data_IF_039259378215
#
_entry.id   IF_039259378215
#
_cell.length_a   1.000
_cell.length_b   1.000
_cell.length_c   1.000
_cell.angle_alpha   90.00
_cell.angle_beta   90.00
_cell.angle_gamma   90.00
#
_symmetry.space_group_name_H-M   'P 1'
#
loop_
_entity.id
_entity.type
_entity.pdbx_description
1 polymer ?
#
# COMPACT_ATOMS: atom_id res chain seq x y z
N UNK A 1 -12.73 16.77 -12.16
CA UNK A 1 -11.73 16.67 -11.49
C UNK A 1 -10.21 17.33 -12.25
N UNK A 2 -10.13 16.17 -13.38
CA UNK A 2 -8.80 16.56 -13.73
C UNK A 2 -8.81 17.11 -15.06
N UNK A 3 -9.91 17.60 -15.94
CA UNK A 3 -10.33 18.07 -16.93
C UNK A 3 -8.93 19.15 -17.83
N UNK A 4 -8.21 19.01 -18.32
CA UNK A 4 -7.48 19.55 -18.69
C UNK A 4 -5.93 19.53 -17.86
N UNK A 5 -5.97 18.69 -16.90
CA UNK A 5 -4.73 18.38 -16.07
C UNK A 5 -4.63 17.39 -15.73
N UNK A 6 -4.41 16.37 -16.40
CA UNK A 6 -4.14 14.72 -16.40
C UNK A 6 -2.88 14.43 -15.98
N UNK A 7 -1.83 15.80 -15.48
CA UNK A 7 -0.66 15.21 -14.81
C UNK A 7 -1.12 15.59 -13.49
N UNK A 8 -2.12 15.91 -12.70
CA UNK A 8 -2.24 16.70 -11.45
C UNK A 8 -3.15 15.31 -11.01
N UNK A 9 -3.33 13.84 -11.81
CA UNK A 9 -4.27 12.68 -11.52
C UNK A 9 -2.99 11.55 -11.37
N UNK A 10 -1.21 12.41 -11.79
CA UNK A 10 -0.39 11.40 -11.73
C UNK A 10 0.88 11.68 -10.24
N UNK A 11 0.80 13.24 -10.38
CA UNK A 11 1.67 13.71 -9.48
C UNK A 11 1.30 14.82 -8.41
N UNK A 12 1.68 14.87 -7.21
CA UNK A 12 1.24 16.12 -6.54
C UNK A 12 -0.09 15.61 -4.89
N UNK A 13 -0.44 16.67 -4.58
CA UNK A 13 -1.28 16.34 -3.54
C UNK A 13 -2.65 16.17 -4.33
N UNK A 14 -3.03 16.42 -5.48
CA UNK A 14 -4.28 15.88 -5.71
C UNK A 14 -4.12 14.62 -6.41
N UNK A 15 -2.91 13.54 -6.90
CA UNK A 15 -3.20 12.23 -7.17
C UNK A 15 -3.71 11.09 -6.16
N UNK A 16 -2.97 11.67 -5.02
CA UNK A 16 -3.77 10.62 -3.47
C UNK A 16 -5.29 10.79 -3.39
N UNK A 17 -5.87 9.68 -2.90
CA UNK A 17 -6.74 9.36 -2.32
C UNK A 17 -6.30 9.32 -1.14
N UNK A 18 -7.87 9.03 -0.02
CA UNK A 18 -7.47 8.84 1.74
C UNK A 18 -6.42 7.47 1.36
N UNK A 19 -5.66 7.47 2.25
CA UNK A 19 -4.47 5.79 2.68
C UNK A 19 -5.34 5.18 3.23
N UNK A 20 -5.77 3.68 2.59
CA UNK A 20 -6.58 2.85 3.20
C UNK A 20 -5.98 1.77 3.89
N UNK A 21 -5.03 1.39 3.85
CA UNK A 21 -4.03 0.13 4.46
C UNK A 21 -4.49 0.00 5.74
N UNK A 22 -4.19 1.32 6.30
CA UNK A 22 -4.27 0.82 8.46
C UNK A 22 -5.58 0.21 8.36
N UNK A 23 -6.72 1.37 7.87
CA UNK A 23 -8.18 0.75 7.82
C UNK A 23 -8.21 -0.90 7.59
N UNK A 24 -7.89 -1.30 6.18
CA UNK A 24 -7.67 -2.69 5.80
C UNK A 24 -7.05 -3.66 7.12
N UNK A 25 -6.12 -3.49 7.24
CA UNK A 25 -5.08 -4.14 8.35
C UNK A 25 -5.89 -4.17 9.13
N UNK A 26 -6.22 -3.30 10.03
CA UNK A 26 -6.86 -2.91 11.21
C UNK A 26 -8.34 -3.71 11.35
N UNK A 27 -9.07 -4.10 10.53
CA UNK A 27 -10.09 -4.54 10.14
C UNK A 27 -10.03 -6.02 9.73
N UNK A 28 -9.39 -6.31 9.15
CA UNK A 28 -8.54 -7.63 9.48
C UNK A 28 -8.06 -8.36 10.53
N UNK A 29 -7.20 -7.55 11.31
CA UNK A 29 -6.96 -7.84 12.56
C UNK A 29 -8.37 -8.34 13.45
N UNK A 30 -9.14 -6.86 13.39
CA UNK A 30 -10.46 -7.28 14.02
C UNK A 30 -11.41 -8.38 14.17
N UNK A 31 -11.69 -8.48 12.72
CA UNK A 31 -12.57 -9.55 12.55
C UNK A 31 -11.93 -10.77 12.26
N UNK A 32 -10.65 -10.90 12.00
CA UNK A 32 -10.13 -12.91 11.27
C UNK A 32 -9.29 -12.78 12.27
N UNK A 33 -8.42 -12.01 13.08
CA UNK A 33 -7.03 -12.88 13.84
C UNK A 33 -7.68 -13.74 15.17
N UNK A 34 -7.00 -14.26 15.48
CA UNK A 34 -7.12 -15.38 16.81
C UNK A 34 -7.20 -14.08 17.62
N UNK A 35 -6.56 -12.61 18.21
CA UNK A 35 -5.84 -12.38 18.76
C UNK A 35 -5.25 -12.89 19.90
N UNK A 36 -4.64 -13.87 20.14
CA UNK A 36 -3.76 -14.21 20.63
C UNK A 36 -2.28 -13.45 20.82
N UNK A 37 -2.05 -13.31 19.63
CA UNK A 37 -0.66 -11.95 19.27
C UNK A 37 -1.37 -10.31 19.17
N UNK A 38 -1.04 -9.51 19.98
CA UNK A 38 -1.39 -8.68 20.46
C UNK A 38 -1.11 -7.59 18.76
N UNK A 39 -2.18 -6.48 18.58
CA UNK A 39 -1.54 -5.91 17.82
C UNK A 39 -0.39 -5.01 17.42
N UNK A 40 0.25 -4.58 18.66
CA UNK A 40 1.39 -4.05 18.91
C UNK A 40 2.93 -4.95 18.15
N UNK A 41 2.81 -6.06 18.31
CA UNK A 41 3.06 -7.36 18.14
C UNK A 41 3.56 -7.65 16.58
N UNK A 42 2.42 -7.68 16.24
CA UNK A 42 2.46 -7.50 14.75
C UNK A 42 3.11 -6.36 14.25
N UNK A 43 3.29 -5.03 14.30
CA UNK A 43 3.57 -4.11 14.25
C UNK A 43 5.33 -3.85 14.68
N UNK A 44 5.49 -4.55 15.66
CA UNK A 44 7.05 -4.33 16.43
C UNK A 44 8.15 -4.87 15.57
N UNK A 45 8.30 -5.75 14.41
CA UNK A 45 8.97 -5.70 14.03
C UNK A 45 9.47 -4.82 12.62
N UNK A 46 9.02 -3.95 12.34
CA UNK A 46 8.93 -2.94 11.62
C UNK A 46 9.74 -1.95 12.01
N UNK A 47 9.19 -1.67 13.80
CA UNK A 47 9.79 -0.54 14.26
C UNK A 47 11.05 -0.67 14.26
N UNK A 48 11.55 -1.95 14.77
CA UNK A 48 12.55 -2.45 15.03
C UNK A 48 13.82 -2.14 14.02
N UNK A 49 13.29 -2.94 12.90
CA UNK A 49 13.81 -2.39 11.25
C UNK A 49 14.06 -1.06 11.53
N UNK A 50 12.98 -0.21 11.38
CA UNK A 50 13.37 1.51 11.23
C UNK A 50 14.27 2.05 12.76
N UNK A 51 14.48 1.72 13.53
CA UNK A 51 15.41 1.82 14.60
C UNK A 51 16.85 1.16 14.41
N UNK A 52 16.74 -0.17 14.14
CA UNK A 52 18.80 -0.41 13.86
C UNK A 52 18.79 -0.49 12.33
N UNK A 53 17.37 0.51 11.33
CA UNK A 53 18.34 0.49 10.13
C UNK A 53 18.05 -0.75 9.48
N UNK A 54 18.42 -1.03 8.05
CA UNK A 54 17.71 -1.95 6.64
C UNK A 54 19.21 -1.72 5.46
N UNK A 55 19.80 -2.58 5.34
CA UNK A 55 19.81 -3.22 3.70
C UNK A 55 19.24 -2.56 2.81
N UNK A 56 19.66 -1.94 1.93
CA UNK A 56 19.06 -1.19 0.73
C UNK A 56 18.65 -2.53 -0.54
N UNK A 57 17.73 -3.21 -0.37
CA UNK A 57 18.45 -3.81 -1.59
C UNK A 57 18.01 -3.84 -3.05
N UNK A 58 18.56 -4.33 -3.94
CA UNK A 58 18.75 -4.41 -5.47
C UNK A 58 17.59 -3.79 -5.54
N UNK A 59 16.13 -3.90 -5.85
CA UNK A 59 15.36 -3.39 -6.27
C UNK A 59 14.94 -1.81 -5.80
N UNK A 60 15.11 -1.92 -4.54
CA UNK A 60 15.15 -0.31 -3.64
C UNK A 60 15.95 0.53 -4.60
N UNK A 61 17.20 0.11 -4.52
CA UNK A 61 18.49 0.94 -5.24
C UNK A 61 18.25 1.26 -6.41
N UNK A 62 17.82 0.27 -7.26
CA UNK A 62 16.94 0.32 -9.02
C UNK A 62 15.83 1.65 -8.93
N UNK A 63 14.82 1.45 -8.00
CA UNK A 63 13.76 2.35 -7.84
C UNK A 63 14.52 3.87 -7.14
N UNK A 64 14.85 3.94 -6.30
CA UNK A 64 15.69 5.21 -5.90
C UNK A 64 16.68 5.72 -6.70
N UNK A 65 17.35 4.99 -7.21
CA UNK A 65 18.15 5.60 -8.87
C UNK A 65 17.46 6.36 -9.87
N UNK A 66 16.06 5.47 -10.27
CA UNK A 66 15.41 5.93 -11.27
C UNK A 66 14.59 6.81 -10.92
N UNK A 67 14.66 7.66 -9.66
CA UNK A 67 13.61 8.67 -9.14
C UNK A 67 14.79 9.94 -8.17
N UNK A 68 15.97 9.29 -8.63
CA UNK A 68 17.05 10.52 -7.82
C UNK A 68 16.79 12.00 -7.64
N UNK A 69 16.52 12.61 -8.65
CA UNK A 69 16.38 14.23 -9.06
C UNK A 69 14.81 14.60 -8.40
N UNK A 70 13.70 13.51 -8.92
CA UNK A 70 12.58 14.04 -8.26
C UNK A 70 12.82 13.82 -5.82
N UNK A 71 13.17 12.58 -5.60
CA UNK A 71 13.73 12.58 -4.41
C UNK A 71 14.65 13.56 -3.87
N UNK A 72 15.76 14.33 -4.54
CA UNK A 72 16.98 15.22 -4.53
C UNK A 72 15.83 16.76 -4.37
N UNK A 73 14.74 16.92 -4.95
CA UNK A 73 13.79 17.82 -5.37
C UNK A 73 12.56 17.81 -4.23
N UNK A 74 12.57 16.48 -3.59
CA UNK A 74 11.24 16.67 -2.24
C UNK A 74 11.91 16.55 -0.72
N UNK A 75 11.95 17.97 -0.09
CA UNK A 75 12.26 17.99 0.97
C UNK A 75 11.98 16.77 2.17
N UNK A 76 10.59 16.56 1.81
CA UNK A 76 10.30 15.50 2.77
C UNK A 76 10.46 14.01 2.25
N UNK A 77 11.56 13.83 1.70
CA UNK A 77 12.30 12.37 1.03
C UNK A 77 13.78 12.34 1.29
N UNK A 78 13.88 13.31 1.93
CA UNK A 78 15.59 13.34 2.14
C UNK A 78 16.25 11.99 3.54
N UNK A 79 15.12 11.40 3.82
CA UNK A 79 15.91 9.92 4.73
C UNK A 79 15.88 8.98 3.67
N UNK A 80 15.91 9.03 2.35
CA UNK A 80 16.26 8.54 1.25
C UNK A 80 17.66 8.73 0.63
N UNK A 81 18.14 10.10 1.28
CA UNK A 81 19.47 10.57 0.43
C UNK A 81 20.55 10.25 1.41
N UNK A 82 21.75 9.13 1.32
CA UNK A 82 22.52 8.79 1.81
C UNK A 82 23.72 9.79 2.61
N UNK A 83 23.87 10.46 3.29
CA UNK A 83 24.65 11.67 3.88
C UNK A 83 26.01 11.60 3.61
N UNK A 84 26.56 11.01 3.22
CA UNK A 84 28.40 10.59 3.41
C UNK A 84 28.36 10.96 1.69
N UNK A 85 27.31 10.55 0.89
CA UNK A 85 27.59 10.92 -0.70
C UNK A 85 26.57 12.22 -1.10
N UNK A 86 25.42 12.26 -0.37
CA UNK A 86 24.65 13.47 -0.79
C UNK A 86 23.59 12.85 -1.64
N UNK A 87 24.07 11.63 -2.40
CA UNK A 87 23.14 11.13 -3.25
C UNK A 87 21.78 9.87 -2.25
N UNK A 88 20.83 9.25 -3.63
CA UNK A 88 20.18 8.58 -3.28
C UNK A 88 21.02 7.32 -2.87
N UNK A 89 20.69 6.03 -1.41
CA UNK A 89 21.16 5.08 -1.23
C UNK A 89 21.40 4.00 -2.30
N UNK A 90 22.22 3.41 -2.05
CA UNK A 90 22.53 2.39 -3.27
C UNK A 90 22.29 0.97 -2.75
N UNK A 91 22.51 0.08 -3.44
CA UNK A 91 22.30 -1.44 -3.22
C UNK A 91 23.31 -2.10 -2.18
N UNK A 92 23.11 -2.45 -0.94
CA UNK A 92 23.77 -2.77 0.21
C UNK A 92 24.29 -1.25 1.08
N UNK A 93 24.09 -0.51 0.97
CA UNK A 93 23.95 1.18 1.80
C UNK A 93 22.86 0.60 2.62
N UNK A 94 23.55 1.34 3.63
CA UNK A 94 22.21 0.95 5.13
C UNK A 94 21.57 2.24 4.89
N UNK A 95 20.08 2.24 4.94
CA UNK A 95 18.91 3.52 5.41
C UNK A 95 18.85 3.09 6.70
N UNK A 96 19.76 4.35 7.37
CA UNK A 96 19.25 4.85 8.75
C UNK A 96 17.91 5.39 9.18
N UNK A 97 17.42 5.74 10.22
CA UNK A 97 15.96 5.87 10.88
C UNK A 97 15.15 6.57 9.86
N UNK A 98 14.13 6.27 9.40
CA UNK A 98 13.04 7.03 8.76
C UNK A 98 12.70 7.63 9.99
N UNK A 99 12.92 8.98 10.97
CA UNK A 99 12.01 8.91 12.23
C UNK A 99 10.77 9.61 11.70
N UNK A 100 10.08 10.34 10.92
CA UNK A 100 8.67 10.06 11.20
C UNK A 100 7.82 9.04 11.23
N UNK A 101 8.52 8.76 10.04
CA UNK A 101 7.23 7.06 10.03
C UNK A 101 7.76 6.09 11.18
N UNK A 102 8.62 6.04 11.85
CA UNK A 102 9.17 5.06 12.73
C UNK A 102 8.13 5.77 13.86
N UNK A 103 8.18 6.98 14.01
CA UNK A 103 7.11 7.60 15.29
C UNK A 103 4.97 7.28 14.73
N UNK A 104 5.14 7.71 13.82
CA UNK A 104 3.81 7.23 13.30
C UNK A 104 3.42 5.53 13.59
N UNK A 105 4.72 4.74 13.01
CA UNK A 105 4.50 3.18 13.27
C UNK A 105 4.28 3.02 15.01
N UNK A 106 5.50 4.03 15.93
CA UNK A 106 5.28 3.98 17.33
C UNK A 106 3.87 4.22 17.96
N UNK A 107 2.79 5.58 17.61
CA UNK A 107 2.05 6.00 17.85
C UNK A 107 1.28 4.86 17.40
N UNK A 108 0.61 4.43 16.17
CA UNK A 108 -0.09 3.48 15.48
C UNK A 108 -0.15 2.23 16.27
N UNK A 109 1.02 1.51 16.94
CA UNK A 109 0.84 0.82 17.77
C UNK A 109 0.78 0.61 18.91
N UNK A 110 0.99 1.31 19.65
CA UNK A 110 0.81 1.95 21.12
C UNK A 110 -0.83 2.31 21.36
N UNK A 111 -1.64 2.46 20.27
CA UNK A 111 -2.91 2.96 20.60
C UNK A 111 -4.01 1.76 20.46
N UNK A 112 -4.99 2.14 21.41
CA UNK A 112 -5.70 1.33 21.64
C UNK A 112 -6.89 1.29 20.74
N UNK A 113 -7.00 2.47 19.96
CA UNK A 113 -7.75 2.60 19.14
C UNK A 113 -6.81 3.26 17.65
N UNK A 114 -6.13 2.52 16.85
CA UNK A 114 -5.07 3.36 15.75
C UNK A 114 -6.06 3.78 14.48
N UNK A 115 -7.01 3.14 14.25
CA UNK A 115 -8.14 4.38 13.41
C UNK A 115 -8.89 5.15 13.53
N UNK A 116 -9.15 5.26 15.01
CA UNK A 116 -9.39 6.53 15.32
C UNK A 116 -7.95 7.63 15.32
N UNK A 117 -7.07 7.16 15.74
CA UNK A 117 -5.55 8.24 15.96
C UNK A 117 -5.61 8.62 14.49
N UNK A 118 -5.33 7.59 13.16
CA UNK A 118 -4.95 8.31 12.13
C UNK A 118 -6.24 9.14 11.36
N UNK A 119 -7.47 8.67 11.61
CA UNK A 119 -8.31 8.75 10.28
C UNK A 119 -9.52 10.56 11.32
N UNK A 120 -9.15 10.22 12.60
CA UNK A 120 -10.01 11.46 13.11
C UNK A 120 -9.34 11.71 14.45
N UNK A 121 -7.95 11.58 14.60
CA UNK A 121 -7.30 12.32 15.30
C UNK A 121 -6.67 13.71 14.94
N UNK A 122 -5.15 13.95 15.21
CA UNK A 122 -4.81 14.94 14.90
C UNK A 122 -3.83 14.53 13.55
N UNK A 123 -3.62 13.29 13.94
CA UNK A 123 -2.92 12.87 12.12
C UNK A 123 -3.77 13.41 10.63
N UNK A 124 -5.42 13.11 10.94
CA UNK A 124 -5.83 13.27 10.16
C UNK A 124 -6.16 14.91 10.19
N UNK A 125 -6.64 15.51 10.82
CA UNK A 125 -6.13 16.88 10.64
C UNK A 125 -4.69 17.71 10.19
N UNK A 126 -3.21 17.39 10.65
CA UNK A 126 -2.17 17.47 9.91
C UNK A 126 -2.14 17.14 8.60
N UNK A 127 -2.58 15.93 7.74
CA UNK A 127 -2.69 15.39 6.44
C UNK A 127 -3.38 16.62 6.15
N UNK A 128 -5.06 16.52 6.67
CA UNK A 128 -6.30 17.29 5.65
C UNK A 128 -5.51 18.69 5.43
N UNK A 129 -4.55 19.60 6.82
CA UNK A 129 -4.73 20.60 6.47
C UNK A 129 -2.88 21.32 5.27
N UNK A 130 -2.34 19.94 5.56
CA UNK A 130 -1.03 19.38 4.33
C UNK A 130 -1.48 19.49 2.93
N UNK A 131 -2.79 18.56 2.84
CA UNK A 131 -3.46 18.72 1.62
C UNK A 131 -3.81 19.69 0.92
N UNK A 132 -4.44 20.49 1.71
CA UNK A 132 -5.06 21.49 1.32
C UNK A 132 -3.87 22.43 1.39
N UNK A 133 -3.05 22.75 2.17
CA UNK A 133 -1.92 23.89 1.63
C UNK A 133 -1.34 23.73 0.20
N UNK A 134 -0.89 22.61 -0.01
CA UNK A 134 -0.39 22.40 -1.17
C UNK A 134 -1.23 21.68 -2.67
N UNK A 135 -2.70 22.23 -2.32
CA UNK A 135 -3.44 22.27 -3.95
C UNK A 135 -4.16 20.89 -3.70
N UNK A 136 -4.24 19.52 -2.69
CA UNK A 136 -4.96 18.56 -2.97
C UNK A 136 -6.35 18.83 -2.52
N UNK A 137 -7.27 17.83 -2.15
CA UNK A 137 -8.64 17.72 -2.23
C UNK A 137 -9.43 17.47 -1.15
N UNK A 138 -8.55 16.33 -0.12
CA UNK A 138 -8.57 15.88 0.81
C UNK A 138 -9.29 16.37 1.97
N UNK A 139 -10.14 16.51 2.37
CA UNK A 139 -10.80 17.23 3.87
C UNK A 139 -10.86 16.16 5.33
N UNK A 140 -10.57 16.69 6.65
CA UNK A 140 -10.86 15.87 7.54
C UNK A 140 -11.70 15.08 7.45
N UNK A 141 -13.11 15.49 6.49
CA UNK A 141 -14.41 14.94 6.56
C UNK A 141 -13.75 12.93 6.17
N UNK A 142 -13.49 13.56 4.87
CA UNK A 142 -12.80 12.54 3.75
C UNK A 142 -12.82 11.75 4.60
N UNK A 143 -11.05 11.97 5.26
CA UNK A 143 -10.21 11.13 6.48
C UNK A 143 -11.85 10.34 7.14
N UNK A 144 -11.95 10.94 8.30
CA UNK A 144 -13.30 10.67 9.00
C UNK A 144 -14.51 9.45 8.72
N UNK A 145 -14.99 9.95 7.52
CA UNK A 145 -15.68 9.37 6.75
C UNK A 145 -15.13 7.25 5.75
N UNK A 146 -14.02 7.58 5.51
CA UNK A 146 -13.18 6.79 5.29
C UNK A 146 -13.20 5.20 5.99
N UNK A 147 -13.89 4.22 4.96
CA UNK A 147 -13.85 2.90 5.46
C UNK A 147 -13.33 1.13 4.55
N UNK A 148 -12.49 0.35 5.12
CA UNK A 148 -12.76 -0.36 4.36
C UNK A 148 -13.94 -1.19 4.03
N UNK A 149 -14.05 -2.07 3.11
CA UNK A 149 -14.90 -2.63 2.74
C UNK A 149 -14.61 -4.17 2.65
N UNK A 150 -15.21 -4.80 3.44
CA UNK A 150 -15.01 -6.34 3.58
C UNK A 150 -16.10 -6.83 2.76
N UNK A 151 -16.05 -7.54 1.41
CA UNK A 151 -16.50 -8.48 0.49
C UNK A 151 -17.39 -9.85 1.08
N UNK A 152 -18.49 -9.75 0.99
CA UNK A 152 -19.16 -10.99 2.06
C UNK A 152 -18.87 -11.87 0.82
N UNK A 153 -18.75 -13.43 1.45
CA UNK A 153 -18.24 -14.39 0.41
C UNK A 153 -19.45 -15.17 -0.05
N UNK A 154 -20.64 -15.02 -0.40
CA UNK A 154 -21.25 -14.76 -1.37
C UNK A 154 -21.40 -13.72 -2.56
N UNK A 155 -20.48 -12.47 -2.75
CA UNK A 155 -19.88 -11.87 -3.51
C UNK A 155 -18.80 -11.87 -3.97
N UNK A 156 -18.11 -13.11 -3.62
CA UNK A 156 -16.76 -13.57 -4.27
C UNK A 156 -17.08 -14.30 -5.34
N UNK A 157 -16.21 -13.78 -6.39
CA UNK A 157 -16.05 -14.93 -7.64
C UNK A 157 -16.02 -15.99 -7.56
N UNK A 158 -16.28 -17.24 -8.02
CA UNK A 158 -15.45 -18.38 -8.25
C UNK A 158 -15.88 -18.73 -9.78
N UNK A 159 -14.42 -19.53 -10.13
CA UNK A 159 -14.52 -19.70 -11.22
C UNK A 159 -14.13 -21.51 -11.06
N UNK A 160 -14.62 -22.56 -11.61
CA UNK A 160 -14.53 -23.71 -11.49
C UNK A 160 -13.64 -23.82 -13.10
N UNK A 161 -12.16 -24.96 -12.83
CA UNK A 161 -11.21 -25.27 -13.46
C UNK A 161 -11.22 -27.25 -13.72
N UNK A 162 -10.89 -27.66 -14.63
CA UNK A 162 -10.99 -28.84 -15.14
C UNK A 162 -9.86 -29.75 -13.72
N UNK A 163 -10.17 -30.70 -13.50
CA UNK A 163 -9.54 -31.58 -12.15
C UNK A 163 -9.90 -30.88 -10.80
N UNK A 164 -11.22 -30.42 -10.82
CA UNK A 164 -11.38 -29.98 -9.76
C UNK A 164 -10.65 -28.84 -9.16
N UNK A 165 -10.12 -28.47 -9.68
CA UNK A 165 -9.31 -26.94 -9.53
C UNK A 165 -10.71 -25.87 -9.03
N UNK A 166 -10.56 -25.20 -8.47
CA UNK A 166 -11.03 -23.30 -8.23
C UNK A 166 -10.35 -22.62 -7.96
N UNK A 167 -10.84 -21.35 -8.72
CA UNK A 167 -10.19 -20.10 -8.31
C UNK A 167 -10.95 -18.90 -7.58
N UNK A 168 -10.85 -18.00 -6.85
CA UNK A 168 -11.75 -17.22 -6.63
C UNK A 168 -11.46 -15.93 -6.56
N UNK A 169 -11.60 -15.10 -5.76
CA UNK A 169 -11.28 -13.60 -6.09
C UNK A 169 -12.64 -12.03 -5.73
N UNK A 170 -12.45 -11.05 -5.41
CA UNK A 170 -13.33 -10.41 -5.43
C UNK A 170 -13.82 -9.60 -6.46
N UNK A 171 -15.03 -9.06 -6.22
CA UNK A 171 -15.70 -8.19 -7.25
C UNK A 171 -14.92 -7.05 -7.94
N UNK A 172 -14.65 -6.37 -9.39
CA UNK A 172 -14.61 -5.09 -9.23
C UNK A 172 -14.97 -3.73 -7.99
N UNK A 173 -13.45 -3.29 -8.40
CA UNK A 173 -12.52 -3.19 -9.29
C UNK A 173 -11.65 -3.88 -8.83
N UNK A 174 -11.52 -5.33 -8.64
CA UNK A 174 -10.75 -6.21 -8.77
C UNK A 174 -9.94 -6.63 -10.24
N UNK A 175 -8.90 -7.32 -10.20
CA UNK A 175 -8.73 -7.34 -11.64
C UNK A 175 -8.97 -9.21 -11.53
N UNK A 176 -9.77 -9.36 -10.34
CA UNK A 176 -9.92 -11.22 -10.31
C UNK A 176 -10.58 -11.54 -11.37
N UNK A 177 -11.63 -10.71 -11.84
CA UNK A 177 -12.83 -11.51 -12.96
C UNK A 177 -11.80 -11.70 -14.09
N UNK A 178 -11.16 -10.49 -14.49
CA UNK A 178 -10.23 -10.85 -15.63
C UNK A 178 -9.24 -11.97 -15.63
N UNK A 179 -8.84 -11.83 -14.28
CA UNK A 179 -7.97 -13.04 -14.74
C UNK A 179 -8.04 -14.67 -14.25
N UNK A 180 -9.35 -14.69 -13.50
CA UNK A 180 -10.13 -15.60 -13.79
C UNK A 180 -10.65 -16.04 -15.13
N UNK A 181 -11.17 -15.04 -15.53
CA UNK A 181 -11.85 -15.34 -16.88
C UNK A 181 -10.77 -16.11 -18.19
N UNK A 182 -9.23 -15.09 -18.26
CA UNK A 182 -8.12 -15.91 -18.61
C UNK A 182 -8.17 -17.28 -18.67
N UNK A 183 -8.02 -18.14 -17.44
CA UNK A 183 -7.47 -18.42 -16.69
C UNK A 183 -9.10 -20.29 -17.17
N UNK A 184 -9.82 -19.52 -17.10
CA UNK A 184 -11.32 -20.33 -17.48
C UNK A 184 -11.00 -20.48 -19.10
N UNK A 185 -10.43 -19.67 -20.06
CA UNK A 185 -10.34 -20.02 -21.41
C UNK A 185 -9.05 -21.06 -21.58
N UNK A 186 -8.05 -20.63 -20.72
CA UNK A 186 -6.81 -21.29 -21.30
C UNK A 186 -6.67 -22.89 -20.08
N UNK A 187 -8.00 -23.04 -19.59
CA UNK A 187 -8.50 -24.55 -18.96
C UNK A 187 -8.99 -25.32 -19.97
N UNK A 188 -9.06 -24.93 -21.37
CA UNK A 188 -10.00 -25.45 -22.14
C UNK A 188 -8.81 -25.78 -23.36
N UNK A 189 -7.58 -25.58 -23.17
CA UNK A 189 -6.16 -25.95 -24.37
C UNK A 189 -5.41 -27.07 -23.90
N UNK A 190 -4.99 -27.65 -24.54
CA UNK A 190 -4.08 -28.54 -23.88
C UNK A 190 -2.62 -28.38 -24.19
N UNK A 191 -1.99 -27.74 -23.85
CA UNK A 191 0.02 -27.40 -23.88
C UNK A 191 0.40 -28.31 -24.54
N UNK A 192 0.24 -28.65 -25.60
CA UNK A 192 1.52 -29.81 -26.12
C UNK A 192 2.64 -28.68 -26.93
N UNK A 193 3.36 -28.72 -26.71
CA UNK A 193 5.04 -28.19 -26.86
C UNK A 193 5.21 -26.81 -27.41
N UNK A 194 4.15 -26.45 -28.26
CA UNK A 194 4.88 -24.88 -29.08
C UNK A 194 2.87 -24.63 -29.60
N UNK A 195 2.11 -25.32 -29.53
CA UNK A 195 0.87 -25.38 -30.05
C UNK A 195 -0.29 -25.22 -29.75
N UNK A 196 -1.51 -24.44 -29.43
CA UNK A 196 -3.18 -24.16 -28.68
C UNK A 196 -4.00 -25.01 -29.58
N UNK A 197 -3.71 -26.79 -28.94
CA UNK A 197 -4.40 -27.07 -29.79
C UNK A 197 -6.36 -27.11 -28.57
N UNK A 198 -7.23 -26.78 -28.99
CA UNK A 198 -8.48 -26.47 -28.58
C UNK A 198 -9.63 -27.79 -28.75
N UNK A 199 -9.36 -28.41 -27.39
CA UNK A 199 -10.33 -29.76 -27.50
C UNK A 199 -11.87 -29.27 -27.89
#
# INVERSE_FOLDING_TARGET
>A
MYEGKWNESRTGWRAVAVPGDLHGLWTEFEKFSSKKIPWRNLVQPTIELLEEGFPTSHALGIALKSREQYIAGEPTMKDFINPNTGKVYRAGEQIKTRTSLLNTFRRLSNSSDPLKEFYRGDMAREMASEFQRYGGILTEEDFASYKSIVIPSEDVIYTNLKNGRVICGPPPPSGSAVAQAILNIMDGYVYSGFFLMKD
#
